data_IF_313787868844
#
_entry.id   IF_313787868844
#
_cell.length_a   1.000
_cell.length_b   1.000
_cell.length_c   1.000
_cell.angle_alpha   90.00
_cell.angle_beta   90.00
_cell.angle_gamma   90.00
#
_symmetry.space_group_name_H-M   'P 1'
#
loop_
_entity.id
_entity.type
_entity.pdbx_description
1 polymer ?
#
# COMPACT_ATOMS: atom_id res chain seq x y z
N UNK A 1 7.21 -14.86 3.99
CA UNK A 1 8.20 -13.68 3.66
C UNK A 1 7.65 -12.65 4.33
N UNK A 2 7.80 -11.77 4.98
CA UNK A 2 6.90 -10.46 5.81
C UNK A 2 7.70 -9.25 5.33
N UNK A 3 7.31 -9.30 4.40
CA UNK A 3 8.36 -8.15 3.38
C UNK A 3 8.24 -6.18 4.58
N UNK A 4 6.51 -6.30 5.34
CA UNK A 4 6.95 -5.08 6.34
C UNK A 4 8.07 -5.01 6.99
N UNK A 5 9.33 -5.97 7.12
CA UNK A 5 10.02 -6.00 8.02
C UNK A 5 10.95 -5.28 6.81
N UNK A 6 11.65 -4.99 5.95
CA UNK A 6 12.35 -4.92 4.94
C UNK A 6 11.86 -3.50 3.76
N UNK A 7 11.16 -2.82 4.54
CA UNK A 7 10.62 -1.25 3.87
C UNK A 7 11.93 -0.71 2.92
N UNK A 8 12.49 -0.56 3.55
CA UNK A 8 13.89 -0.40 2.38
C UNK A 8 14.07 -0.41 1.07
N UNK A 9 13.87 -2.34 0.99
CA UNK A 9 13.48 -3.26 -0.30
C UNK A 9 12.30 -2.66 -1.09
N UNK A 10 11.27 -2.82 -0.01
CA UNK A 10 9.62 -2.56 -1.24
C UNK A 10 10.10 -0.69 -1.46
N UNK A 11 10.45 -0.05 -1.28
CA UNK A 11 10.81 1.48 -1.24
C UNK A 11 11.82 1.42 -2.91
N UNK A 12 12.82 0.43 -3.02
CA UNK A 12 13.71 0.30 -3.89
C UNK A 12 12.86 -0.58 -5.19
N UNK A 13 12.62 -1.66 -4.96
CA UNK A 13 11.50 -1.62 -6.01
C UNK A 13 10.74 -0.67 -6.30
N UNK A 14 9.40 0.10 -5.83
CA UNK A 14 9.32 1.21 -6.06
C UNK A 14 10.13 2.14 -6.83
N UNK A 15 10.75 2.65 -6.61
CA UNK A 15 11.57 3.56 -7.12
C UNK A 15 12.75 3.05 -8.50
N UNK A 16 12.36 1.76 -8.64
CA UNK A 16 12.97 0.96 -9.56
C UNK A 16 11.78 0.98 -10.91
N UNK A 17 10.43 1.24 -10.65
CA UNK A 17 9.05 1.05 -11.33
C UNK A 17 8.58 0.08 -10.85
N UNK A 18 8.62 -1.14 -10.20
CA UNK A 18 7.51 -1.75 -9.50
C UNK A 18 6.13 -1.12 -9.12
N UNK A 19 4.87 -1.93 -9.53
CA UNK A 19 3.66 -1.96 -9.52
C UNK A 19 3.40 -2.54 -8.02
N UNK A 20 2.80 -1.85 -7.37
CA UNK A 20 2.91 -2.24 -5.93
C UNK A 20 1.01 -2.26 -5.57
N UNK A 21 0.62 -3.76 -5.12
CA UNK A 21 -0.92 -4.32 -5.16
C UNK A 21 -0.95 -4.23 -3.17
N UNK A 22 -2.08 -3.70 -2.97
CA UNK A 22 -2.67 -3.56 -1.48
C UNK A 22 -3.63 -4.65 -1.68
N UNK A 23 -3.47 -5.53 -0.24
CA UNK A 23 -4.69 -6.36 -0.17
C UNK A 23 -5.55 -5.54 0.68
N UNK A 24 -6.92 -5.34 0.41
CA UNK A 24 -8.26 -4.88 0.49
C UNK A 24 -8.58 -4.99 2.04
N UNK A 25 -8.30 -6.32 2.31
CA UNK A 25 -8.60 -7.04 4.14
C UNK A 25 -7.66 -6.17 4.91
N UNK A 26 -6.32 -5.83 4.42
CA UNK A 26 -5.27 -4.88 5.13
C UNK A 26 -5.96 -3.74 5.54
N UNK A 27 -6.53 -3.05 4.90
CA UNK A 27 -6.94 -1.53 4.91
C UNK A 27 -8.03 -1.63 6.42
N UNK A 28 -9.21 -2.55 6.27
CA UNK A 28 -9.71 -2.97 7.07
C UNK A 28 -9.83 -3.46 8.34
N UNK A 29 -8.31 -3.84 8.46
CA UNK A 29 -7.91 -4.65 9.66
C UNK A 29 -8.07 -5.90 10.05
N UNK A 30 -8.62 -6.81 8.84
CA UNK A 30 -8.43 -8.42 8.81
C UNK A 30 -7.91 -8.89 9.07
N UNK A 31 -5.89 -8.65 8.94
CA UNK A 31 -4.88 -9.12 9.15
C UNK A 31 -4.53 -8.60 10.63
N UNK A 32 -4.84 -8.01 11.11
CA UNK A 32 -4.06 -7.70 12.71
C UNK A 32 -3.71 -5.88 12.53
N UNK A 33 -4.09 -5.25 13.86
CA UNK A 33 -3.67 -3.83 13.74
C UNK A 33 -2.50 -3.14 13.28
N UNK A 34 -1.41 -3.89 13.41
CA UNK A 34 -0.12 -3.75 13.00
C UNK A 34 -0.38 -3.72 11.17
N UNK A 35 -0.59 -4.46 10.56
CA UNK A 35 -0.98 -4.82 9.33
C UNK A 35 -1.52 -3.30 8.72
N UNK A 36 -2.87 -3.03 9.62
CA UNK A 36 -3.44 -1.97 9.32
C UNK A 36 -2.94 -0.77 9.29
N UNK A 37 -2.13 -0.49 10.35
CA UNK A 37 -1.45 0.65 10.43
C UNK A 37 -0.12 1.24 9.29
N UNK A 38 0.55 -0.23 9.18
CA UNK A 38 0.94 -0.11 8.18
C UNK A 38 0.63 0.34 6.57
N UNK A 39 -0.46 -0.48 6.36
CA UNK A 39 -0.62 -0.03 5.10
C UNK A 39 -1.62 1.01 4.83
N UNK A 40 -1.95 1.93 6.23
CA UNK A 40 -2.62 3.40 5.55
C UNK A 40 -1.40 3.89 5.61
N UNK A 41 -0.23 3.87 6.07
CA UNK A 41 0.83 4.26 6.00
C UNK A 41 1.09 4.43 4.79
N UNK A 42 1.35 3.68 3.96
CA UNK A 42 1.74 3.73 2.42
C UNK A 42 0.88 3.68 1.63
N UNK A 43 -0.18 3.73 2.13
CA UNK A 43 -1.93 4.51 1.28
C UNK A 43 -1.62 5.84 0.97
N UNK A 44 -1.29 6.43 2.51
CA UNK A 44 -1.03 8.08 2.44
C UNK A 44 0.35 8.58 2.13
N UNK A 45 1.26 7.86 1.62
CA UNK A 45 2.58 7.96 0.75
C UNK A 45 2.41 7.69 -0.90
N UNK A 46 1.15 7.67 -0.71
CA UNK A 46 0.78 7.29 -2.40
C UNK A 46 2.06 6.03 -3.39
N UNK A 47 2.16 4.86 -2.02
CA UNK A 47 2.65 3.63 -2.18
C UNK A 47 1.96 2.69 -3.57
N UNK A 48 1.12 2.68 -3.26
CA UNK A 48 -0.18 1.34 -4.06
C UNK A 48 -0.39 2.05 -5.65
N UNK A 49 -0.19 0.66 -6.34
CA UNK A 49 -0.69 0.62 -7.54
C UNK A 49 -2.13 0.35 -8.04
N UNK A 50 -2.48 -0.76 -6.67
CA UNK A 50 -3.58 -1.72 -7.30
C UNK A 50 -4.02 -1.68 -5.49
N UNK A 51 -5.46 -2.53 -5.94
CA UNK A 51 -6.22 -2.38 -4.63
C UNK A 51 -7.03 -3.92 -5.19
N UNK A 52 -6.67 -5.11 -4.23
CA UNK A 52 -7.54 -6.24 -4.76
C UNK A 52 -7.78 -7.14 -3.12
N UNK A 53 -8.89 -7.86 -3.67
CA UNK A 53 -9.69 -8.33 -2.38
C UNK A 53 -8.53 -9.53 -2.20
N UNK A 54 -7.78 -10.37 -2.59
CA UNK A 54 -6.98 -11.54 -2.27
C UNK A 54 -7.98 -12.56 -2.00
N UNK A 55 -9.10 -12.47 -2.11
CA UNK A 55 -10.30 -13.49 -1.67
C UNK A 55 -9.47 -14.99 -2.39
N UNK A 56 -9.66 -16.07 -1.05
CA UNK A 56 -9.56 -17.19 -1.15
C UNK A 56 -10.76 -18.06 -0.27
N UNK A 57 -11.75 -17.59 -0.27
CA UNK A 57 -12.94 -17.97 0.07
C UNK A 57 -14.80 -17.48 0.18
N UNK A 58 -15.85 -17.45 0.43
CA UNK A 58 -17.33 -16.92 0.24
C UNK A 58 -17.13 -15.97 1.54
N UNK A 59 -16.55 -16.53 2.72
CA UNK A 59 -17.08 -16.44 3.74
C UNK A 59 -16.22 -15.53 4.87
N UNK A 60 -15.35 -15.96 5.39
CA UNK A 60 -13.63 -14.46 5.60
C UNK A 60 -13.52 -14.15 5.25
N UNK A 61 -12.36 -14.56 4.18
CA UNK A 61 -11.38 -13.91 3.39
C UNK A 61 -12.14 -13.50 1.78
N UNK A 62 -12.70 -13.16 2.10
CA UNK A 62 -13.81 -13.17 0.62
C UNK A 62 -13.82 -11.51 -0.45
N UNK A 63 -14.28 -11.12 -1.53
CA UNK A 63 -14.44 -9.74 -2.20
C UNK A 63 -14.72 -8.98 -1.72
N UNK A 64 -15.82 -9.18 -0.41
CA UNK A 64 -16.71 -7.92 0.09
C UNK A 64 -16.27 -7.29 0.54
N UNK A 65 -15.02 -7.75 0.95
CA UNK A 65 -14.16 -6.58 1.65
C UNK A 65 -13.64 -5.42 0.55
N UNK A 66 -13.97 -4.89 -0.50
CA UNK A 66 -13.42 -4.12 -1.42
C UNK A 66 -14.16 -2.92 -0.92
N UNK A 67 -16.29 -2.67 -1.01
CA UNK A 67 -16.31 -1.66 -1.17
C UNK A 67 -15.91 -1.05 0.31
N UNK A 68 -15.76 -1.69 1.20
CA UNK A 68 -15.34 -0.78 2.85
C UNK A 68 -14.23 -0.34 2.31
N UNK A 69 -13.37 -1.35 2.00
CA UNK A 69 -11.85 -0.50 1.59
C UNK A 69 -11.41 0.74 0.53
N UNK A 70 -12.44 0.47 -0.31
CA UNK A 70 -12.44 1.78 -1.14
C UNK A 70 -12.86 3.17 -0.39
N UNK A 71 -14.12 3.16 0.73
CA UNK A 71 -14.56 3.91 1.33
C UNK A 71 -13.43 4.89 2.01
N UNK A 72 -12.91 3.78 3.29
CA UNK A 72 -11.74 4.28 3.85
C UNK A 72 -10.34 4.71 3.09
N UNK A 73 -10.63 4.24 1.80
CA UNK A 73 -9.22 4.92 1.17
C UNK A 73 -9.34 6.32 0.69
N UNK A 74 -10.90 6.96 -0.05
CA UNK A 74 -11.41 7.83 0.02
C UNK A 74 -10.78 8.64 1.11
N UNK A 75 -11.31 8.58 1.91
CA UNK A 75 -11.10 9.31 3.47
C UNK A 75 -9.37 9.72 3.85
N UNK A 76 -8.40 8.71 3.39
CA UNK A 76 -6.66 8.69 3.46
C UNK A 76 -5.64 8.93 2.36
N UNK A 77 -6.67 8.74 0.92
CA UNK A 77 -6.03 9.31 -0.11
C UNK A 77 -7.11 9.97 -1.00
N UNK A 78 -6.73 10.92 -1.74
CA UNK A 78 -7.31 11.54 -3.05
C UNK A 78 -7.98 10.78 -4.23
N UNK A 79 -9.09 11.40 -4.46
CA UNK A 79 -10.36 10.59 -5.20
C UNK A 79 -9.04 10.22 -6.55
N UNK A 80 -8.49 10.70 -7.13
CA UNK A 80 -8.00 10.52 -8.43
C UNK A 80 -7.12 8.79 -8.26
N UNK A 81 -6.57 9.16 -7.03
CA UNK A 81 -5.11 8.29 -6.55
C UNK A 81 -6.61 6.64 -6.01
N UNK A 82 -7.61 7.14 -5.55
CA UNK A 82 -8.10 5.93 -4.82
C UNK A 82 -8.93 5.21 -6.43
N UNK A 83 -9.13 6.16 -7.19
CA UNK A 83 -10.17 5.66 -8.57
C UNK A 83 -9.02 4.52 -9.39
N UNK A 84 -7.60 5.53 -9.37
CA UNK A 84 -6.56 4.44 -10.19
C UNK A 84 -6.72 3.04 -9.58
N UNK A 85 -6.39 3.15 -8.29
CA UNK A 85 -6.39 1.81 -7.41
C UNK A 85 -7.15 1.04 -7.52
N UNK A 86 -8.45 1.59 -7.38
CA UNK A 86 -9.36 0.01 -7.62
C UNK A 86 -10.07 0.04 -9.04
N UNK A 87 -9.90 1.02 -9.38
CA UNK A 87 -10.62 0.65 -10.78
C UNK A 87 -10.19 0.72 -12.36
N UNK A 88 -9.16 2.05 -12.47
CA UNK A 88 -8.47 2.49 -13.30
C UNK A 88 -7.17 1.67 -13.70
N UNK A 89 -6.47 1.61 -13.07
CA UNK A 89 -5.06 0.52 -13.59
C UNK A 89 -5.22 -0.81 -13.14
N UNK A 90 -6.43 -1.46 -12.48
CA UNK A 90 -7.02 -2.94 -13.17
C UNK A 90 -7.66 -3.19 -14.81
N UNK A 91 -8.04 -2.03 -15.18
CA UNK A 91 -8.70 -2.19 -16.64
C UNK A 91 -7.68 -1.88 -17.23
N UNK A 92 -6.83 -1.25 -16.97
CA UNK A 92 -5.39 -1.17 -17.66
C UNK A 92 -4.48 -2.38 -17.76
N UNK A 93 -4.62 -2.88 -16.96
CA UNK A 93 -3.60 -4.38 -17.08
C UNK A 93 -4.02 -5.37 -17.50
N UNK A 94 -5.56 -5.13 -17.24
CA UNK A 94 -6.49 -6.40 -18.27
C UNK A 94 -6.23 -6.34 -19.56
N UNK A 95 -5.94 -4.62 -20.80
CA UNK A 95 -5.68 -4.28 -21.54
C UNK A 95 -4.09 -4.56 -22.21
N UNK A 96 -3.09 -4.50 -21.14
CA UNK A 96 -1.88 -4.66 -21.81
C UNK A 96 -1.46 -3.07 -21.93
N UNK A 97 -2.15 -2.05 -21.07
CA UNK A 97 -1.96 -0.65 -21.64
C UNK A 97 -0.45 -0.34 -20.02
N UNK A 98 -0.17 1.08 -20.74
CA UNK A 98 1.06 1.34 -19.64
C UNK A 98 0.00 2.14 -18.88
N UNK A 99 0.64 1.05 -17.17
CA UNK A 99 0.38 2.31 -15.83
C UNK A 99 1.73 2.80 -15.45
N UNK A 100 1.24 4.70 -15.22
CA UNK A 100 2.17 5.32 -14.70
C UNK A 100 2.16 4.83 -13.24
N UNK A 101 3.21 4.88 -12.51
CA UNK A 101 3.96 4.82 -11.29
C UNK A 101 3.51 6.12 -10.66
N UNK A 102 3.22 6.41 -9.26
CA UNK A 102 2.80 7.17 -8.66
C UNK A 102 4.02 8.07 -7.94
N UNK A 103 3.82 8.94 -7.95
CA UNK A 103 4.91 9.79 -7.17
C UNK A 103 4.68 9.88 -6.10
N UNK A 104 5.93 8.71 -5.16
CA UNK A 104 5.88 8.25 -3.60
C UNK A 104 6.12 9.28 -2.93
N UNK A 105 5.85 9.56 -1.72
CA UNK A 105 5.96 10.49 -0.80
C UNK A 105 6.53 10.09 0.62
N UNK A 106 7.88 9.73 -0.01
CA UNK A 106 9.09 9.10 1.17
C UNK A 106 8.73 9.76 2.78
N UNK A 107 8.88 11.16 2.57
CA UNK A 107 8.70 11.60 3.79
C UNK A 107 7.58 11.19 5.02
N UNK A 108 6.46 10.71 4.23
CA UNK A 108 5.65 9.76 4.77
C UNK A 108 6.03 8.79 5.52
N UNK A 109 6.49 8.09 4.72
CA UNK A 109 7.71 6.40 5.00
C UNK A 109 8.47 6.32 6.13
N UNK A 110 9.57 7.57 6.15
CA UNK A 110 10.49 7.19 6.34
C UNK A 110 10.35 6.95 8.44
N UNK A 111 10.76 6.67 8.52
CA UNK A 111 11.64 6.07 10.39
C UNK A 111 11.89 7.87 10.24
N UNK A 112 11.17 8.06 12.03
CA UNK A 112 12.07 9.19 12.15
C UNK A 112 13.59 9.16 12.05
N UNK A 113 13.54 10.96 11.96
CA UNK A 113 15.50 10.77 11.24
C UNK A 113 15.82 10.73 12.84
N UNK A 114 15.28 10.25 13.60
CA UNK A 114 15.44 10.44 15.50
C UNK A 114 15.84 8.51 14.96
N UNK A 115 15.58 8.12 15.09
CA UNK A 115 15.24 6.63 15.08
C UNK A 115 17.34 6.19 14.26
N UNK A 116 16.92 6.92 12.97
CA UNK A 116 18.18 6.60 12.28
C UNK A 116 19.45 6.97 12.96
N UNK A 117 19.14 8.60 13.60
CA UNK A 117 20.19 9.01 14.55
C UNK A 117 20.28 7.96 15.88
N UNK A 118 19.50 7.97 16.19
CA UNK A 118 19.72 6.67 17.36
C UNK A 118 20.28 5.67 17.07
N UNK A 119 20.05 4.90 16.45
CA UNK A 119 20.73 3.88 16.00
C UNK A 119 22.45 3.87 15.14
N UNK A 120 22.71 5.47 14.71
CA UNK A 120 23.54 5.12 14.10
C UNK A 120 24.88 6.15 15.50
N UNK A 121 24.25 6.68 16.50
CA UNK A 121 24.98 6.37 17.90
C UNK A 121 24.98 5.80 18.55
N UNK A 122 23.87 4.40 18.77
CA UNK A 122 24.36 3.25 19.42
C UNK A 122 24.87 2.11 18.75
N UNK A 123 25.93 2.34 17.23
CA UNK A 123 26.77 1.88 16.60
C UNK A 123 28.13 2.33 17.03
N UNK A 124 28.53 2.91 17.50
CA UNK A 124 30.05 3.56 18.71
C UNK A 124 29.91 2.95 19.69
#
# INVERSE_FOLDING_TARGET
MYLHKNLDELIQWHNQGCLMQMNAGSLIGQFGNEVMIMTKKLLRSNFYSFAASDAHDTESRNFKVLPKAYEIALDLADQETTKNMFILNPDKALKGEPISQTFMNEGIIQKNWLDKLINSIKKV
#
